data_IF_594813343736
#
_entry.id   IF_594813343736
#
_cell.length_a   1.000
_cell.length_b   1.000
_cell.length_c   1.000
_cell.angle_alpha   90.00
_cell.angle_beta   90.00
_cell.angle_gamma   90.00
#
_symmetry.space_group_name_H-M   'P 1'
#
loop_
_entity.id
_entity.type
_entity.pdbx_description
1 polymer ?
#
# COMPACT_ATOMS: atom_id res chain seq x y z
N UNK A 1 -24.07 -0.75 10.96
CA UNK A 1 -24.73 0.36 9.83
C UNK A 1 -25.97 0.38 10.84
N UNK A 2 -26.19 1.82 11.25
CA UNK A 2 -27.63 2.09 11.92
C UNK A 2 -28.47 2.48 11.06
N UNK A 3 -29.85 2.10 11.44
CA UNK A 3 -31.00 2.18 10.61
C UNK A 3 -31.85 2.98 11.59
N UNK A 4 -32.34 4.30 11.31
CA UNK A 4 -33.48 5.21 11.42
C UNK A 4 -34.59 4.65 10.85
N UNK A 5 -36.01 5.13 11.25
CA UNK A 5 -37.47 5.03 10.35
C UNK A 5 -37.45 7.01 9.98
N UNK A 6 -38.07 6.94 8.80
CA UNK A 6 -38.18 8.19 8.36
C UNK A 6 -39.72 8.93 8.90
N UNK A 7 -39.69 8.67 10.66
CA UNK A 7 -40.52 9.47 10.87
C UNK A 7 -39.73 10.63 11.47
N UNK A 8 -40.67 11.78 12.08
CA UNK A 8 -40.02 13.19 12.15
C UNK A 8 -40.14 12.61 14.37
N UNK A 9 -39.15 13.18 14.79
CA UNK A 9 -38.89 12.80 16.30
C UNK A 9 -37.74 11.43 16.41
N UNK A 10 -38.13 10.48 15.71
CA UNK A 10 -36.83 9.18 16.08
C UNK A 10 -35.49 9.88 15.93
N UNK A 11 -34.99 8.85 17.03
CA UNK A 11 -33.73 9.50 17.68
C UNK A 11 -32.66 8.03 17.59
N UNK A 12 -31.33 8.12 17.27
CA UNK A 12 -30.44 7.20 17.41
C UNK A 12 -29.56 8.06 19.17
N UNK A 13 -30.06 7.36 20.30
CA UNK A 13 -29.20 8.03 21.19
C UNK A 13 -27.52 7.53 21.13
N UNK A 14 -26.48 8.53 21.62
CA UNK A 14 -25.20 7.49 22.20
C UNK A 14 -24.97 7.66 23.71
N UNK A 15 -25.66 6.74 24.35
CA UNK A 15 -25.12 7.36 25.94
C UNK A 15 -23.79 7.75 26.00
N UNK A 16 -22.60 6.83 25.80
CA UNK A 16 -21.57 6.82 26.36
C UNK A 16 -20.53 7.97 25.68
N UNK A 17 -21.51 9.00 24.34
CA UNK A 17 -20.43 9.67 23.82
C UNK A 17 -21.62 11.28 24.34
N UNK A 18 -22.84 10.65 25.24
CA UNK A 18 -23.61 12.04 25.21
C UNK A 18 -23.86 12.83 24.22
N UNK A 19 -24.19 11.96 23.01
CA UNK A 19 -24.63 12.74 21.31
C UNK A 19 -25.95 12.03 21.15
N UNK A 20 -27.00 12.56 20.86
CA UNK A 20 -28.14 12.53 20.44
C UNK A 20 -28.33 12.55 18.95
N UNK A 21 -28.68 11.74 17.95
CA UNK A 21 -28.68 11.98 16.92
C UNK A 21 -30.26 11.92 16.09
N UNK A 22 -31.27 13.29 15.46
CA UNK A 22 -32.51 12.88 15.26
C UNK A 22 -33.32 13.76 14.32
N UNK A 23 -33.90 12.65 14.18
CA UNK A 23 -34.86 13.38 12.55
C UNK A 23 -35.63 14.66 12.94
N UNK A 24 -34.73 15.76 12.47
CA UNK A 24 -35.34 17.45 12.46
C UNK A 24 -37.19 17.30 11.08
N UNK A 25 -36.81 17.08 10.50
CA UNK A 25 -37.55 17.32 9.50
C UNK A 25 -37.59 16.06 8.14
N UNK A 26 -38.72 15.63 7.84
CA UNK A 26 -39.08 14.68 6.29
C UNK A 26 -39.68 15.65 5.19
N UNK A 27 -38.53 15.93 4.12
CA UNK A 27 -39.53 16.42 3.05
C UNK A 27 -39.38 15.37 1.81
N UNK A 28 -40.21 14.64 1.34
CA UNK A 28 -40.01 14.22 0.06
C UNK A 28 -39.41 12.57 0.33
N UNK A 29 -37.80 12.88 -0.25
CA UNK A 29 -36.26 12.31 -0.22
C UNK A 29 -35.75 12.67 0.32
N UNK A 30 -35.39 14.22 1.06
CA UNK A 30 -34.80 14.72 2.10
C UNK A 30 -34.62 14.52 3.58
N UNK A 31 -33.88 14.24 4.38
CA UNK A 31 -34.34 14.38 5.95
C UNK A 31 -33.22 15.23 6.71
N UNK A 32 -34.02 16.49 7.55
CA UNK A 32 -32.99 17.07 7.83
C UNK A 32 -32.98 16.43 9.80
N UNK A 33 -31.46 16.29 9.85
CA UNK A 33 -30.93 15.61 11.07
C UNK A 33 -30.20 16.81 12.06
N UNK A 34 -30.68 16.51 13.15
CA UNK A 34 -30.20 17.35 14.48
C UNK A 34 -29.67 16.36 15.43
N UNK A 35 -28.02 17.13 15.69
CA UNK A 35 -27.59 16.63 16.17
C UNK A 35 -26.79 17.02 17.58
N UNK A 36 -27.36 16.43 18.38
CA UNK A 36 -27.01 17.16 19.98
C UNK A 36 -26.26 16.46 20.51
N UNK A 37 -24.68 17.72 20.69
CA UNK A 37 -23.59 16.70 21.21
C UNK A 37 -23.31 17.70 22.61
N UNK A 38 -22.59 17.43 23.63
CA UNK A 38 -22.05 17.97 24.36
C UNK A 38 -21.34 19.09 24.02
N UNK A 39 -21.00 20.34 25.19
CA UNK A 39 -20.51 21.60 25.17
C UNK A 39 -18.71 21.12 24.80
N UNK A 40 -18.00 20.10 25.19
CA UNK A 40 -17.05 19.98 25.11
C UNK A 40 -16.74 19.57 23.48
N UNK A 41 -17.78 19.29 22.98
CA UNK A 41 -17.35 18.46 21.32
C UNK A 41 -17.26 20.03 20.54
N UNK A 42 -16.18 20.10 19.16
CA UNK A 42 -16.01 21.24 19.09
C UNK A 42 -16.48 20.20 17.84
N UNK A 43 -17.76 20.99 17.12
CA UNK A 43 -18.23 21.34 16.12
C UNK A 43 -17.16 22.23 15.15
N UNK A 44 -16.63 21.97 13.92
CA UNK A 44 -16.25 22.48 13.04
C UNK A 44 -17.05 22.00 11.37
N UNK A 45 -17.60 23.05 10.84
CA UNK A 45 -17.51 23.24 8.99
C UNK A 45 -16.54 22.62 8.41
N UNK A 46 -16.14 21.65 7.83
CA UNK A 46 -15.44 21.23 6.93
C UNK A 46 -14.48 22.35 6.21
N UNK A 47 -14.91 23.27 5.31
CA UNK A 47 -14.67 24.73 5.34
C UNK A 47 -13.65 25.35 6.05
N UNK A 48 -13.79 25.28 7.78
CA UNK A 48 -13.44 25.92 8.58
C UNK A 48 -12.24 25.10 9.44
N UNK A 49 -12.07 24.46 8.78
CA UNK A 49 -10.96 23.18 8.98
C UNK A 49 -9.39 23.55 8.38
N UNK A 50 -8.68 24.55 8.85
CA UNK A 50 -7.17 24.97 8.18
C UNK A 50 -6.57 23.60 8.38
N UNK A 51 -6.12 22.63 7.81
CA UNK A 51 -4.73 21.60 7.70
C UNK A 51 -5.29 20.02 8.89
N UNK A 52 -6.40 19.97 9.10
CA UNK A 52 -6.86 18.38 9.14
C UNK A 52 -6.24 17.48 8.24
N UNK A 53 -6.19 18.06 7.37
CA UNK A 53 -5.59 17.22 6.03
C UNK A 53 -4.30 16.89 6.07
N UNK A 54 -3.85 17.50 6.41
CA UNK A 54 -2.32 18.26 6.39
C UNK A 54 -1.28 16.98 6.87
N UNK A 55 -1.65 16.78 8.03
CA UNK A 55 -0.85 15.99 9.33
C UNK A 55 -1.51 14.96 9.15
N UNK A 56 -2.55 14.33 8.98
CA UNK A 56 -3.03 12.50 9.31
C UNK A 56 -3.01 11.79 7.75
N UNK A 57 -3.94 12.97 6.94
CA UNK A 57 -3.90 12.22 5.13
C UNK A 57 -2.67 12.08 4.78
N UNK A 58 -1.54 12.62 4.94
CA UNK A 58 -0.62 13.00 4.05
C UNK A 58 0.38 11.74 4.41
N UNK A 59 0.06 11.13 5.73
CA UNK A 59 0.49 9.64 6.83
C UNK A 59 -0.23 8.32 6.12
N UNK A 60 -1.73 9.02 5.85
CA UNK A 60 -2.71 8.14 6.33
C UNK A 60 -3.69 7.36 4.53
N UNK A 61 -3.01 8.40 3.36
CA UNK A 61 -3.70 8.44 2.02
C UNK A 61 -2.98 7.02 1.70
N UNK A 62 -1.58 6.63 2.25
CA UNK A 62 -0.58 6.11 1.58
C UNK A 62 -1.51 4.24 1.63
N UNK A 63 -1.56 4.03 3.19
CA UNK A 63 -2.21 3.12 3.76
C UNK A 63 -3.79 2.30 2.69
N UNK A 64 -3.38 1.14 2.84
CA UNK A 64 -4.52 -0.10 2.31
C UNK A 64 -5.69 0.15 3.31
N UNK A 65 -7.29 0.25 2.46
CA UNK A 65 -8.28 0.57 2.99
C UNK A 65 -8.70 -0.39 4.45
N UNK A 66 -8.21 -1.09 4.27
CA UNK A 66 -8.04 -2.48 5.56
C UNK A 66 -7.38 -2.04 6.42
N UNK A 67 -5.97 -1.50 6.22
CA UNK A 67 -5.43 -0.76 7.37
C UNK A 67 -6.17 0.49 8.04
N UNK A 68 -6.69 1.28 7.30
CA UNK A 68 -7.17 2.45 7.29
C UNK A 68 -8.23 2.52 8.26
N UNK A 69 -9.01 1.75 7.84
CA UNK A 69 -10.00 0.92 8.72
C UNK A 69 -10.25 0.44 10.20
N UNK A 70 -8.94 -0.65 10.28
CA UNK A 70 -8.48 -1.21 11.66
C UNK A 70 -8.30 0.16 12.28
N UNK A 71 -7.12 0.92 12.03
CA UNK A 71 -6.67 2.19 12.70
C UNK A 71 -8.11 2.73 13.20
N UNK A 72 -8.97 2.86 12.36
CA UNK A 72 -9.94 3.97 12.77
C UNK A 72 -10.87 3.53 13.99
N UNK A 73 -10.82 1.93 13.85
CA UNK A 73 -11.55 1.14 15.10
C UNK A 73 -11.06 1.36 16.27
N UNK A 74 -9.54 1.28 15.95
CA UNK A 74 -8.28 1.36 17.35
C UNK A 74 -8.86 2.97 17.72
N UNK A 75 -8.60 4.20 17.15
CA UNK A 75 -9.27 5.35 17.70
C UNK A 75 -9.94 5.43 18.25
N UNK A 76 -11.07 4.82 17.79
CA UNK A 76 -12.50 5.18 18.31
C UNK A 76 -12.87 4.60 19.78
N UNK A 77 -12.12 3.19 19.69
CA UNK A 77 -12.59 2.04 21.20
C UNK A 77 -10.93 2.96 21.95
N UNK A 78 -10.11 3.50 21.93
CA UNK A 78 -9.58 3.81 22.45
C UNK A 78 -10.15 5.28 23.09
N UNK A 79 -10.44 6.35 22.42
CA UNK A 79 -10.96 7.38 23.31
C UNK A 79 -12.33 6.73 23.90
N UNK A 80 -13.13 6.33 23.49
CA UNK A 80 -14.15 5.58 24.57
C UNK A 80 -13.50 5.45 26.07
N UNK A 81 -12.70 4.47 25.86
CA UNK A 81 -12.12 4.22 27.13
C UNK A 81 -11.35 5.03 28.10
N UNK A 82 -10.43 6.43 27.33
CA UNK A 82 -10.11 7.56 27.61
C UNK A 82 -10.74 7.83 28.07
N UNK A 83 -12.14 8.38 27.61
CA UNK A 83 -13.27 9.05 28.18
C UNK A 83 -14.40 8.69 29.13
N UNK A 84 -14.08 7.51 29.08
CA UNK A 84 -14.72 6.89 30.55
C UNK A 84 -13.85 6.76 32.30
N UNK A 85 -12.37 6.04 31.59
CA UNK A 85 -11.17 7.23 32.65
C UNK A 85 -11.48 8.33 33.19
N UNK A 86 -11.65 8.95 32.08
CA UNK A 86 -11.60 10.90 32.73
C UNK A 86 -12.75 11.03 33.88
N UNK A 87 -13.97 10.22 32.98
CA UNK A 87 -15.25 10.08 34.17
C UNK A 87 -15.19 9.33 35.13
N UNK A 88 -14.54 8.71 35.52
CA UNK A 88 -14.10 7.34 36.70
C UNK A 88 -15.06 6.67 36.88
N UNK A 89 -15.93 6.32 34.72
CA UNK A 89 -16.05 4.67 34.73
C UNK A 89 -15.34 3.96 34.69
N UNK A 90 -15.48 2.51 35.17
CA UNK A 90 -14.99 1.40 35.17
C UNK A 90 -14.94 0.93 33.86
N UNK A 91 -13.73 1.27 32.91
CA UNK A 91 -14.00 1.12 31.34
C UNK A 91 -14.78 -0.45 31.05
N UNK A 92 -15.77 -0.31 30.00
CA UNK A 92 -16.08 -1.59 29.57
C UNK A 92 -15.08 -2.53 28.45
N UNK A 93 -14.96 -3.63 28.96
CA UNK A 93 -13.88 -4.62 28.52
C UNK A 93 -14.03 -5.00 27.07
N UNK A 94 -15.07 -4.73 26.95
CA UNK A 94 -15.48 -4.62 25.45
C UNK A 94 -14.91 -4.61 24.41
N UNK A 95 -14.99 -2.59 24.40
CA UNK A 95 -13.68 -1.25 23.31
C UNK A 95 -12.41 -1.83 23.72
N UNK A 96 -11.78 -2.02 24.94
CA UNK A 96 -10.34 -2.74 25.47
C UNK A 96 -10.65 -4.01 24.42
N UNK A 97 -10.62 -5.14 24.00
CA UNK A 97 -10.77 -6.39 23.73
C UNK A 97 -11.08 -5.88 22.11
N UNK A 98 -12.01 -4.93 21.59
CA UNK A 98 -12.16 -4.53 20.60
C UNK A 98 -10.72 -3.35 19.74
N UNK A 99 -10.40 -3.24 20.40
CA UNK A 99 -9.26 -2.70 20.77
C UNK A 99 -8.39 -3.27 19.93
N UNK A 100 -7.90 -4.42 20.74
CA UNK A 100 -7.12 -5.38 21.11
C UNK A 100 -6.93 -6.37 19.90
N UNK A 101 -7.88 -6.56 19.44
CA UNK A 101 -8.25 -7.33 18.24
C UNK A 101 -7.66 -6.81 16.92
N UNK A 102 -7.98 -5.80 16.81
CA UNK A 102 -7.80 -4.40 15.83
C UNK A 102 -6.08 -4.43 15.82
N UNK A 103 -5.54 -4.01 16.63
CA UNK A 103 -3.77 -4.42 16.44
C UNK A 103 -3.28 -5.81 16.57
N UNK A 104 -4.11 -6.77 16.68
CA UNK A 104 -3.24 -7.90 16.57
C UNK A 104 -3.73 -8.28 15.06
N UNK A 105 -4.75 -7.90 14.82
CA UNK A 105 -4.83 -7.88 13.34
C UNK A 105 -4.19 -6.97 12.27
N UNK A 106 -3.82 -5.59 12.24
CA UNK A 106 -2.59 -4.90 11.68
C UNK A 106 -1.72 -5.72 12.50
N UNK A 107 -1.32 -6.59 13.27
CA UNK A 107 0.14 -6.89 13.44
C UNK A 107 0.18 -8.10 12.35
N UNK A 108 -0.94 -8.79 12.44
CA UNK A 108 -0.85 -10.06 11.39
C UNK A 108 -0.42 -9.54 10.02
N UNK A 109 -1.49 -8.64 9.61
CA UNK A 109 -1.18 -8.32 8.20
C UNK A 109 0.31 -7.81 7.62
N UNK A 110 1.11 -6.95 9.11
CA UNK A 110 2.41 -6.43 8.67
C UNK A 110 3.31 -8.11 8.70
N UNK A 111 2.89 -8.68 9.82
CA UNK A 111 3.97 -9.92 9.88
C UNK A 111 3.66 -10.65 8.27
N UNK A 112 2.69 -11.28 7.91
CA UNK A 112 2.44 -11.52 6.61
C UNK A 112 3.10 -10.68 5.64
N UNK A 113 3.36 -9.52 5.73
CA UNK A 113 4.28 -8.44 4.94
C UNK A 113 5.83 -8.87 5.24
N UNK A 114 6.13 -9.24 6.15
CA UNK A 114 7.33 -9.10 6.82
C UNK A 114 8.13 -10.60 6.40
N UNK A 115 7.30 -11.57 6.32
CA UNK A 115 7.56 -12.96 5.80
C UNK A 115 8.13 -12.69 4.40
N UNK A 116 9.42 -12.60 4.86
CA UNK A 116 10.52 -11.96 3.42
C UNK A 116 9.81 -11.15 2.84
N UNK A 117 10.28 -9.52 3.12
CA UNK A 117 11.02 -8.68 2.40
C UNK A 117 11.33 -9.46 1.18
N UNK A 118 10.76 -9.53 -0.25
CA UNK A 118 11.95 -9.67 -1.26
C UNK A 118 12.34 -8.32 -1.96
N UNK A 119 13.68 -8.42 -2.38
CA UNK A 119 14.45 -7.46 -2.56
C UNK A 119 14.20 -7.72 -4.38
N UNK A 120 13.76 -6.69 -4.82
CA UNK A 120 14.02 -6.16 -5.99
C UNK A 120 14.85 -5.55 -7.08
N UNK A 121 15.89 -6.07 -7.62
CA UNK A 121 17.01 -4.70 -8.45
C UNK A 121 15.97 -4.51 -10.11
N UNK A 122 16.10 -2.94 -10.13
CA UNK A 122 16.01 -2.48 -10.89
C UNK A 122 17.03 -2.08 -11.37
N UNK A 123 16.97 -1.84 -12.53
CA UNK A 123 18.06 -1.58 -13.80
C UNK A 123 17.56 -0.63 -15.05
N UNK A 124 17.81 0.50 -14.68
CA UNK A 124 17.12 2.21 -15.17
C UNK A 124 17.87 3.05 -15.34
N UNK A 125 18.56 3.55 -16.43
CA UNK A 125 19.22 4.82 -16.81
C UNK A 125 18.88 5.86 -16.83
N UNK A 126 17.06 5.95 -16.86
CA UNK A 126 16.80 7.16 -16.76
C UNK A 126 15.74 7.20 -15.62
N UNK A 127 16.11 8.21 -14.35
CA UNK A 127 16.34 8.54 -13.07
C UNK A 127 14.11 8.76 -13.00
N UNK A 128 13.68 9.24 -13.83
CA UNK A 128 12.29 9.45 -13.36
C UNK A 128 12.04 8.19 -13.99
N UNK A 129 12.01 7.28 -14.56
CA UNK A 129 11.18 6.39 -14.95
C UNK A 129 11.74 4.95 -14.03
N UNK A 130 13.13 5.28 -13.47
CA UNK A 130 13.48 4.63 -12.08
C UNK A 130 12.68 5.34 -10.96
N UNK A 131 12.36 6.05 -10.94
CA UNK A 131 11.61 6.56 -9.63
C UNK A 131 10.33 5.97 -9.99
N UNK A 132 9.77 6.10 -10.90
CA UNK A 132 8.46 5.53 -11.32
C UNK A 132 8.54 4.24 -10.47
N UNK A 133 8.84 3.48 -11.61
CA UNK A 133 8.98 1.92 -11.48
C UNK A 133 9.62 1.29 -9.96
N UNK A 134 10.77 2.15 -9.76
CA UNK A 134 10.61 1.86 -7.64
C UNK A 134 9.64 2.24 -6.91
N UNK A 135 8.31 3.35 -7.56
CA UNK A 135 7.31 2.94 -6.61
C UNK A 135 6.25 2.31 -6.78
N UNK A 136 6.28 1.97 -7.97
CA UNK A 136 5.06 0.67 -8.29
C UNK A 136 5.84 -0.90 -7.48
N UNK A 137 7.17 -0.63 -7.47
CA UNK A 137 7.17 -2.27 -7.08
C UNK A 137 7.63 -2.27 -5.44
N UNK A 138 7.71 -0.82 -5.02
CA UNK A 138 7.65 -0.82 -3.81
C UNK A 138 5.81 -0.71 -2.98
N UNK A 139 5.11 -0.55 -3.92
CA UNK A 139 3.40 -0.53 -3.44
C UNK A 139 3.26 -2.01 -3.77
N UNK A 140 4.52 -2.90 -4.71
CA UNK A 140 4.21 -4.50 -4.67
C UNK A 140 4.70 -5.00 -3.38
N UNK A 141 5.22 -4.43 -2.36
CA UNK A 141 5.85 -4.80 -0.71
C UNK A 141 7.57 -5.20 -1.40
N UNK A 142 7.97 -4.84 -2.56
CA UNK A 142 9.65 -4.99 -2.60
C UNK A 142 10.37 -4.11 -2.00
N UNK A 143 11.49 -3.99 -1.64
CA UNK A 143 12.17 -4.01 -0.92
C UNK A 143 13.54 -3.35 -2.30
N UNK A 144 13.10 -2.05 -3.28
CA UNK A 144 13.87 -1.84 -4.22
C UNK A 144 15.42 -1.48 -4.44
N UNK A 145 15.94 -1.94 -4.76
CA UNK A 145 17.36 -1.62 -5.62
C UNK A 145 17.85 -0.94 -6.64
N UNK A 146 17.41 0.14 -6.63
CA UNK A 146 17.92 0.85 -8.21
C UNK A 146 19.15 1.45 -8.49
N UNK A 147 19.39 0.74 -9.83
CA UNK A 147 21.04 0.89 -10.34
C UNK A 147 20.84 1.54 -11.48
N UNK A 148 21.38 2.51 -12.23
CA UNK A 148 21.34 3.21 -13.46
C UNK A 148 22.49 2.87 -14.32
N UNK A 149 23.11 1.05 -14.39
CA UNK A 149 23.41 0.87 -15.39
C UNK A 149 23.54 -1.04 -15.51
N UNK A 150 23.78 -1.37 -16.27
CA UNK A 150 23.92 -3.15 -16.49
C UNK A 150 25.41 -3.53 -15.87
N UNK A 151 26.27 -2.83 -15.77
CA UNK A 151 27.61 -2.66 -15.03
C UNK A 151 27.22 -3.06 -13.58
N UNK A 152 26.80 -1.76 -13.10
CA UNK A 152 26.53 -1.07 -11.70
C UNK A 152 25.23 -2.60 -10.51
N UNK A 153 24.49 -2.97 -12.06
CA UNK A 153 23.70 -4.23 -11.63
C UNK A 153 24.89 -5.23 -11.31
N UNK A 154 25.29 -5.96 -12.74
CA UNK A 154 26.56 -6.71 -12.54
C UNK A 154 27.41 -6.62 -11.30
N UNK A 155 28.14 -5.64 -10.79
CA UNK A 155 28.75 -5.19 -9.62
C UNK A 155 27.98 -5.79 -8.57
N UNK A 156 26.77 -5.41 -8.28
CA UNK A 156 25.46 -5.25 -6.69
C UNK A 156 25.46 -6.93 -6.82
N UNK A 157 25.19 -7.61 -7.54
CA UNK A 157 24.60 -9.10 -7.85
C UNK A 157 26.12 -9.43 -7.11
N UNK A 158 27.27 -9.52 -7.79
CA UNK A 158 28.32 -9.77 -7.34
C UNK A 158 28.67 -9.89 -6.04
N UNK A 159 28.59 -8.33 -5.31
CA UNK A 159 28.84 -8.52 -3.62
C UNK A 159 27.65 -8.80 -2.63
N UNK A 160 26.44 -8.91 -3.45
CA UNK A 160 25.73 -9.43 -2.74
C UNK A 160 25.58 -11.24 -2.15
N UNK A 161 25.30 -10.92 -0.57
CA UNK A 161 25.32 -12.50 -0.21
C UNK A 161 23.85 -12.91 -0.74
N UNK A 162 22.62 -12.14 -0.97
CA UNK A 162 21.85 -12.38 -1.04
C UNK A 162 20.96 -12.39 -1.99
N UNK A 163 20.35 -13.11 -3.23
CA UNK A 163 19.70 -12.77 -4.42
C UNK A 163 18.07 -11.85 -4.26
N UNK A 164 18.48 -11.08 -4.95
CA UNK A 164 16.69 -10.39 -5.28
C UNK A 164 15.96 -11.49 -6.01
N UNK A 165 14.81 -11.14 -5.60
CA UNK A 165 13.81 -12.23 -5.69
C UNK A 165 13.41 -12.11 -7.18
N UNK A 166 13.61 -10.68 -7.89
CA UNK A 166 13.18 -9.86 -9.08
C UNK A 166 14.36 -8.86 -9.34
N UNK A 167 14.84 -9.29 -10.77
CA UNK A 167 15.33 -8.34 -11.56
C UNK A 167 14.16 -7.55 -12.33
N UNK A 168 14.79 -6.18 -12.45
CA UNK A 168 13.71 -5.56 -13.38
C UNK A 168 14.59 -5.05 -14.69
N UNK A 169 14.37 -4.97 -15.67
CA UNK A 169 16.07 -4.67 -16.92
C UNK A 169 15.58 -3.80 -17.71
N UNK A 170 15.73 -2.61 -17.93
CA UNK A 170 15.74 -1.79 -19.01
C UNK A 170 16.82 -2.45 -20.57
N UNK A 171 16.30 -3.21 -21.10
CA UNK A 171 16.94 -3.43 -22.06
C UNK A 171 17.87 -2.51 -23.34
N UNK A 172 17.38 -1.72 -23.19
CA UNK A 172 17.48 -0.10 -24.44
C UNK A 172 18.43 1.09 -23.43
N UNK A 173 19.58 0.90 -22.93
CA UNK A 173 20.52 1.45 -22.23
C UNK A 173 21.81 1.85 -22.58
N UNK A 174 22.38 2.89 -22.54
CA UNK A 174 23.72 3.50 -23.19
C UNK A 174 24.84 2.36 -22.54
N UNK A 175 25.49 2.02 -23.52
CA UNK A 175 26.88 1.75 -22.66
C UNK A 175 27.01 0.24 -22.72
N UNK A 176 26.64 -0.86 -21.58
CA UNK A 176 26.37 -2.08 -21.62
C UNK A 176 24.97 -1.84 -21.66
N UNK A 177 24.32 -2.35 -22.63
CA UNK A 177 23.16 -2.40 -22.45
C UNK A 177 22.72 -3.83 -21.99
N UNK A 178 21.00 -3.47 -21.79
CA UNK A 178 20.52 -4.34 -20.99
C UNK A 178 20.52 -5.76 -21.43
N UNK A 179 20.49 -5.83 -23.09
CA UNK A 179 20.78 -7.53 -23.11
C UNK A 179 21.99 -8.52 -23.12
N UNK A 180 23.21 -7.44 -23.39
CA UNK A 180 24.54 -8.07 -22.54
C UNK A 180 24.63 -8.22 -20.84
N UNK A 181 23.69 -7.41 -20.08
CA UNK A 181 23.57 -7.34 -18.49
C UNK A 181 23.21 -8.69 -18.74
N UNK A 182 21.83 -9.01 -19.03
CA UNK A 182 21.35 -10.57 -18.95
C UNK A 182 21.54 -11.52 -19.49
N UNK A 183 22.79 -11.45 -20.32
CA UNK A 183 23.79 -12.53 -20.65
C UNK A 183 24.90 -12.76 -19.67
N UNK A 184 25.21 -11.99 -18.81
CA UNK A 184 26.32 -12.04 -17.89
C UNK A 184 25.40 -12.41 -16.52
N UNK A 185 23.97 -11.84 -15.99
CA UNK A 185 23.63 -12.52 -15.32
C UNK A 185 22.70 -14.09 -15.27
N UNK A 186 22.70 -13.99 -16.60
CA UNK A 186 22.34 -15.88 -16.70
C UNK A 186 23.18 -16.65 -16.82
N UNK A 187 24.80 -16.84 -17.28
CA UNK A 187 25.89 -17.20 -17.06
C UNK A 187 26.19 -17.58 -15.69
N UNK A 188 25.38 -16.93 -14.66
CA UNK A 188 25.74 -16.92 -13.55
C UNK A 188 24.92 -18.12 -12.63
N UNK A 189 25.48 -19.25 -12.38
CA UNK A 189 24.80 -20.33 -11.76
C UNK A 189 23.75 -20.12 -10.39
N UNK A 190 24.86 -18.68 -9.54
CA UNK A 190 24.80 -18.44 -8.50
C UNK A 190 23.22 -18.34 -8.22
N UNK A 191 22.29 -17.51 -8.85
CA UNK A 191 20.36 -17.56 -8.48
C UNK A 191 20.46 -18.22 -9.66
N UNK A 192 19.88 -19.40 -9.45
CA UNK A 192 18.62 -20.63 -10.10
C UNK A 192 17.16 -19.72 -9.72
N UNK A 193 17.27 -19.43 -8.81
CA UNK A 193 15.46 -18.65 -8.72
C UNK A 193 15.43 -17.51 -9.25
N UNK A 194 16.29 -16.88 -9.66
CA UNK A 194 16.07 -15.48 -9.68
C UNK A 194 15.26 -15.04 -11.26
N UNK A 195 14.29 -14.23 -10.96
CA UNK A 195 13.35 -14.04 -12.23
C UNK A 195 13.71 -12.38 -12.67
N UNK A 196 14.53 -12.79 -14.23
CA UNK A 196 14.74 -11.17 -15.01
C UNK A 196 13.64 -10.98 -15.53
N UNK A 197 12.86 -9.71 -15.62
CA UNK A 197 11.76 -9.14 -16.32
C UNK A 197 12.69 -8.26 -17.17
N UNK A 198 12.29 -8.32 -18.60
CA UNK A 198 13.03 -6.89 -19.42
C UNK A 198 11.94 -5.79 -19.98
N UNK A 199 12.68 -5.37 -20.02
CA UNK A 199 11.34 -3.83 -20.35
C UNK A 199 12.20 -2.99 -21.60
N UNK A 200 11.29 -3.04 -22.05
CA UNK A 200 11.88 -2.43 -23.60
C UNK A 200 10.81 -1.68 -24.47
N UNK A 201 11.19 -0.56 -25.41
CA UNK A 201 10.52 -0.28 -26.29
C UNK A 201 10.55 -1.00 -27.42
N UNK A 202 11.43 -2.11 -27.88
CA UNK A 202 11.79 -3.08 -28.93
C UNK A 202 10.86 -4.28 -28.62
N UNK A 203 10.70 -5.14 -29.52
CA UNK A 203 10.08 -6.60 -29.22
C UNK A 203 11.49 -7.46 -29.03
N UNK A 204 11.48 -8.77 -28.02
CA UNK A 204 12.60 -9.83 -27.68
C UNK A 204 13.59 -9.89 -29.39
N UNK A 205 12.55 -9.99 -30.43
CA UNK A 205 13.40 -10.28 -31.71
C UNK A 205 14.07 -9.08 -31.96
N UNK A 206 13.75 -7.47 -32.15
CA UNK A 206 14.27 -7.16 -32.50
C UNK A 206 15.55 -6.50 -31.62
N UNK A 207 15.58 -7.01 -30.09
CA UNK A 207 16.49 -6.98 -29.62
C UNK A 207 17.60 -8.17 -29.43
N UNK A 208 17.69 -8.67 -29.84
CA UNK A 208 17.90 -10.23 -30.02
C UNK A 208 18.09 -11.05 -28.93
N UNK A 209 16.87 -10.78 -27.85
CA UNK A 209 16.91 -11.26 -26.67
C UNK A 209 15.74 -12.44 -26.76
N UNK A 210 16.15 -14.13 -26.33
CA UNK A 210 15.28 -14.91 -26.07
C UNK A 210 14.30 -14.71 -24.89
N UNK A 211 12.73 -15.40 -24.48
CA UNK A 211 11.94 -15.22 -23.54
C UNK A 211 11.81 -16.50 -23.42
N UNK A 212 12.26 -16.92 -21.85
CA UNK A 212 12.18 -18.13 -21.16
C UNK A 212 13.46 -18.22 -20.04
N UNK A 213 13.99 -18.94 -19.86
CA UNK A 213 14.50 -19.41 -19.05
C UNK A 213 16.09 -19.32 -18.77
N UNK A 214 16.63 -19.26 -20.33
CA UNK A 214 17.88 -18.94 -21.33
C UNK A 214 18.16 -17.38 -21.34
N UNK A 215 17.07 -16.83 -21.30
CA UNK A 215 17.07 -14.87 -21.68
C UNK A 215 16.07 -14.49 -20.16
N UNK A 216 15.05 -13.48 -20.79
CA UNK A 216 13.78 -12.96 -19.65
C UNK A 216 12.90 -13.76 -19.53
N UNK A 217 12.65 -14.11 -18.64
CA UNK A 217 11.61 -14.80 -18.10
C UNK A 217 10.39 -14.30 -18.56
N UNK A 218 10.22 -12.60 -18.45
CA UNK A 218 9.15 -12.21 -19.20
C UNK A 218 9.59 -11.08 -19.68
N UNK A 219 8.42 -10.43 -20.85
CA UNK A 219 9.36 -9.12 -21.59
C UNK A 219 8.11 -8.14 -21.42
N UNK A 220 8.22 -7.35 -21.33
CA UNK A 220 6.94 -5.91 -21.22
C UNK A 220 7.75 -4.88 -22.22
N UNK A 221 6.70 -4.38 -23.11
CA UNK A 221 7.07 -3.83 -24.19
C UNK A 221 6.62 -2.12 -23.39
N UNK A 222 7.36 -1.11 -23.80
CA UNK A 222 7.37 0.03 -22.91
C UNK A 222 6.18 1.41 -24.01
N UNK A 223 5.35 1.69 -23.56
CA UNK A 223 4.75 1.92 -21.83
C UNK A 223 4.27 0.92 -21.33
N UNK A 224 5.03 0.61 -19.81
CA UNK A 224 4.71 -0.27 -18.90
C UNK A 224 3.29 0.02 -18.95
N UNK A 225 2.26 -1.01 -18.54
CA UNK A 225 0.77 -0.84 -17.56
C UNK A 225 1.13 -1.08 -16.73
N UNK A 226 1.07 -0.15 -15.13
CA UNK A 226 1.64 -0.38 -13.80
C UNK A 226 0.67 -2.09 -13.50
N UNK A 227 -1.00 -2.28 -13.85
CA UNK A 227 -1.49 -3.57 -13.46
C UNK A 227 -0.70 -4.61 -13.85
N UNK A 228 -0.44 -4.96 -15.18
CA UNK A 228 -0.03 -5.77 -15.95
C UNK A 228 1.30 -6.24 -14.99
N UNK A 229 2.23 -5.69 -14.32
CA UNK A 229 3.76 -5.25 -14.33
C UNK A 229 3.37 -6.48 -13.16
N UNK A 230 2.44 -5.79 -12.01
CA UNK A 230 2.20 -6.05 -10.79
C UNK A 230 1.75 -7.47 -10.95
N UNK A 231 0.45 -7.93 -11.61
CA UNK A 231 -0.03 -9.15 -11.38
C UNK A 231 1.22 -9.96 -12.30
N UNK A 232 1.74 -9.49 -13.12
CA UNK A 232 2.96 -10.73 -13.71
C UNK A 232 4.05 -10.99 -12.23
N UNK A 233 3.75 -9.75 -11.64
CA UNK A 233 5.34 -10.53 -10.27
C UNK A 233 4.52 -11.15 -9.58
N UNK A 234 3.14 -10.80 -9.51
CA UNK A 234 2.79 -11.85 -8.22
C UNK A 234 2.42 -13.19 -8.42
N UNK A 235 2.32 -13.18 -9.79
CA UNK A 235 2.11 -14.59 -10.36
C UNK A 235 3.24 -15.05 -10.15
N UNK A 236 4.77 -15.21 -10.21
CA UNK A 236 5.97 -15.64 -10.63
C UNK A 236 6.52 -15.49 -9.68
N UNK A 237 6.44 -14.88 -8.34
CA UNK A 237 7.14 -14.56 -7.21
C UNK A 237 6.54 -15.24 -6.07
N UNK A 238 4.96 -15.62 -6.49
CA UNK A 238 4.58 -16.55 -5.46
C UNK A 238 4.51 -18.32 -6.12
N UNK A 239 5.25 -18.35 -6.88
CA UNK A 239 4.93 -19.82 -7.25
C UNK A 239 6.47 -20.64 -6.91
#
# INVERSE_FOLDING_TARGET
MLVLSRKVGDAIVFPALDITVNIKQVQGKCISLGVEAPKNVRVLRKELVPHLEETCASAMGFLPHSVRNRLNTIGLALNVVLRQLDEQIEPDTEFVESALEALNAIDSLLSQHQQASKTALLVEDNVNESSLMSALLTQAGFDVVAKPSGEAAIEYLSRSSKAPSIVLLDIKMPGMGGAKALEVIRAQDRFPDLRVFAVSGLTPEDAGVCVGAAGADRWFIKPVAPDELLESINNDVAA
#
